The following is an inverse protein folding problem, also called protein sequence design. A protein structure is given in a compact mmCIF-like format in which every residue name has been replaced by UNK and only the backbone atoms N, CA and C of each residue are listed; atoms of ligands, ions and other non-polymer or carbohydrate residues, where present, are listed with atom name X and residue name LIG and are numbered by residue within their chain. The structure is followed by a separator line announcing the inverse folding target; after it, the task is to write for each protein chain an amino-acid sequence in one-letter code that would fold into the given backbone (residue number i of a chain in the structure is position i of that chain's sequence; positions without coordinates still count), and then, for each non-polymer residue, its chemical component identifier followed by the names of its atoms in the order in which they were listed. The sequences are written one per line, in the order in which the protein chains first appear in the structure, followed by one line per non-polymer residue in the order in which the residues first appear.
data_IF_368139872942
#
_entry.id   IF_368139872942
#
_cell.length_a   1.000
_cell.length_b   1.000
_cell.length_c   1.000
_cell.angle_alpha   90.00
_cell.angle_beta   90.00
_cell.angle_gamma   90.00
#
_symmetry.space_group_name_H-M   'P 1'
#
loop_
_entity.id
_entity.type
_entity.pdbx_description
1 polymer ?
#
# COMPACT_ATOMS: atom_id res chain seq x y z
N UNK A 1 11.09 3.21 14.23
CA UNK A 1 10.26 3.23 12.40
C UNK A 1 9.10 4.08 12.45
N UNK A 2 8.11 3.42 13.52
CA UNK A 2 6.78 3.88 13.12
C UNK A 2 6.74 5.05 13.73
N UNK A 3 7.42 5.91 14.94
CA UNK A 3 6.90 6.99 15.19
C UNK A 3 7.50 8.18 14.36
N UNK A 4 8.80 7.65 13.82
CA UNK A 4 9.19 8.77 12.67
C UNK A 4 8.86 9.14 11.41
N UNK A 5 8.08 7.61 11.03
CA UNK A 5 7.05 7.93 9.80
C UNK A 5 6.00 8.63 10.68
N UNK A 6 5.31 8.51 11.04
CA UNK A 6 3.94 8.90 11.55
C UNK A 6 3.89 10.20 12.01
N UNK A 7 5.55 10.56 12.76
CA UNK A 7 5.39 12.03 12.50
C UNK A 7 5.72 13.37 11.31
N UNK A 8 6.70 12.02 10.26
CA UNK A 8 7.15 12.84 9.23
C UNK A 8 5.53 12.94 8.32
N UNK A 9 4.94 12.30 8.61
CA UNK A 9 3.44 12.13 7.87
C UNK A 9 2.23 13.29 8.29
N UNK A 10 2.79 13.01 9.86
CA UNK A 10 1.96 14.21 10.16
C UNK A 10 2.76 15.97 10.03
N UNK A 11 3.79 15.84 9.95
CA UNK A 11 4.60 17.14 9.13
C UNK A 11 4.06 17.35 7.63
N UNK A 12 3.98 16.67 6.83
CA UNK A 12 3.55 16.53 5.48
C UNK A 12 2.02 16.59 5.41
N UNK A 13 1.17 16.36 6.23
CA UNK A 13 -0.32 16.49 6.07
C UNK A 13 -0.62 18.01 6.63
N UNK A 14 0.59 18.58 7.34
CA UNK A 14 0.11 19.65 7.79
C UNK A 14 0.39 20.64 6.93
N UNK A 15 1.60 20.94 6.22
CA UNK A 15 2.51 21.83 5.76
C UNK A 15 3.23 22.04 4.41
N UNK A 16 2.76 20.77 3.98
CA UNK A 16 3.11 20.55 2.40
C UNK A 16 1.70 20.72 1.25
N UNK A 17 1.54 20.95 0.28
CA UNK A 17 0.58 20.54 -0.77
C UNK A 17 0.78 19.00 -1.14
N UNK A 18 -0.43 18.30 -0.91
CA UNK A 18 -0.28 17.05 -1.01
C UNK A 18 -1.26 16.78 -1.69
N UNK A 19 -1.05 16.18 -3.26
CA UNK A 19 -2.20 15.27 -4.01
C UNK A 19 -1.96 14.29 -3.46
N UNK A 20 -1.05 12.95 -3.65
CA UNK A 20 -0.94 11.29 -2.76
C UNK A 20 0.19 11.27 -2.33
N UNK A 21 0.19 10.47 -1.37
CA UNK A 21 0.84 9.38 -0.62
C UNK A 21 0.67 8.39 -0.43
N UNK A 22 1.01 7.33 -1.14
CA UNK A 22 1.78 5.86 -0.91
C UNK A 22 3.12 5.66 -0.43
N UNK A 23 3.04 5.14 0.66
CA UNK A 23 4.89 4.99 0.40
C UNK A 23 4.78 3.80 1.38
N UNK A 24 5.84 3.21 0.55
CA UNK A 24 5.98 1.20 1.43
C UNK A 24 7.66 1.23 1.85
N UNK A 25 7.93 1.19 3.11
CA UNK A 25 9.58 0.81 3.48
C UNK A 25 9.79 -0.39 3.66
N UNK A 26 11.02 -0.88 3.45
CA UNK A 26 11.56 -2.17 4.26
C UNK A 26 12.72 -1.89 4.93
N UNK A 27 12.62 -2.93 5.66
CA UNK A 27 14.05 -3.20 6.32
C UNK A 27 14.54 -4.50 5.97
N UNK A 28 15.45 -5.11 6.27
CA UNK A 28 15.86 -6.33 6.12
C UNK A 28 14.53 -7.97 6.63
N UNK A 29 13.76 -7.22 7.64
CA UNK A 29 13.12 -8.20 8.31
C UNK A 29 11.55 -7.73 7.81
N UNK A 30 11.40 -6.22 8.01
CA UNK A 30 9.81 -5.63 7.95
C UNK A 30 9.48 -4.87 7.53
N UNK A 31 8.66 -4.91 7.39
CA UNK A 31 7.57 -3.54 5.70
C UNK A 31 6.86 -2.32 6.60
N UNK A 32 6.82 -1.43 6.33
CA UNK A 32 5.95 0.00 6.64
C UNK A 32 5.06 -0.11 5.42
N UNK A 33 3.77 0.23 5.27
CA UNK A 33 2.90 0.66 4.19
C UNK A 33 1.77 1.93 4.93
N UNK A 34 1.78 2.83 3.98
CA UNK A 34 0.45 3.75 4.33
C UNK A 34 0.17 4.33 3.13
N UNK A 35 -0.96 5.28 3.15
CA UNK A 35 -1.80 5.52 1.92
C UNK A 35 -2.39 6.78 2.51
N UNK A 36 -2.29 7.63 2.03
CA UNK A 36 -2.71 9.39 2.62
C UNK A 36 -2.72 10.17 0.91
N UNK A 37 -3.93 11.20 0.73
CA UNK A 37 -5.21 10.95 1.87
C UNK A 37 -5.72 9.63 0.60
N UNK A 38 -7.18 9.68 0.07
CA UNK A 38 -7.57 9.12 -0.20
C UNK A 38 -7.62 8.90 -2.11
N UNK A 39 -6.71 9.82 -2.74
CA UNK A 39 -6.53 9.82 -3.97
C UNK A 39 -6.07 8.38 -4.34
N UNK A 40 -5.31 7.79 -4.30
CA UNK A 40 -4.68 6.06 -5.15
C UNK A 40 -4.51 5.11 -3.77
N UNK A 41 -5.46 4.33 -4.24
CA UNK A 41 -6.00 3.15 -3.46
C UNK A 41 -3.81 2.72 -2.83
N UNK A 42 -4.33 2.02 -2.25
CA UNK A 42 -3.27 1.07 -1.74
C UNK A 42 -4.19 -0.38 -0.57
N UNK A 43 -3.25 -1.62 -1.03
CA UNK A 43 -4.36 -2.66 -0.73
C UNK A 43 -3.15 -4.02 0.02
N UNK A 44 -3.50 -4.41 1.32
CA UNK A 44 -2.67 -5.06 1.59
C UNK A 44 -3.68 -7.17 1.43
N UNK A 45 -2.63 -7.64 1.37
CA UNK A 45 -3.22 -9.72 1.57
C UNK A 45 -2.51 -9.70 2.55
N UNK A 46 -2.98 -10.77 3.61
CA UNK A 46 -2.36 -11.46 4.22
C UNK A 46 -2.60 -12.76 3.90
N UNK A 47 -1.24 -13.02 3.13
CA UNK A 47 -1.56 -14.64 2.25
C UNK A 47 -1.00 -16.11 2.84
N UNK A 48 -1.97 -17.01 3.17
CA UNK A 48 -1.59 -18.28 3.69
C UNK A 48 -1.13 -18.62 2.64
N UNK A 49 0.02 -19.76 3.02
CA UNK A 49 0.82 -20.69 2.50
C UNK A 49 -0.53 -21.20 1.44
N UNK A 50 0.22 -21.27 -0.15
CA UNK A 50 -0.79 -21.82 -0.94
C UNK A 50 -1.84 -21.10 -1.47
N UNK A 51 -1.98 -20.10 -0.73
CA UNK A 51 -2.76 -18.75 -0.79
C UNK A 51 -4.86 -19.12 -0.41
N UNK A 52 -5.83 -18.64 -0.43
CA UNK A 52 -7.14 -18.88 -0.04
C UNK A 52 -7.38 -20.32 -0.33
N UNK A 53 -7.01 -20.96 -1.21
CA UNK A 53 -7.45 -22.49 -1.46
C UNK A 53 -5.93 -23.20 -1.01
N UNK A 54 -4.87 -22.76 -0.91
CA UNK A 54 -4.19 -24.05 -0.02
C UNK A 54 -2.93 -24.75 -0.70
N UNK A 55 -3.10 -24.59 -2.38
CA UNK A 55 -2.40 -24.87 -3.02
C UNK A 55 -1.81 -24.67 -4.09
N UNK A 56 -1.60 -23.49 -3.99
CA UNK A 56 -1.43 -22.26 -5.22
C UNK A 56 0.01 -21.92 -4.99
N UNK A 57 0.71 -21.77 -6.03
CA UNK A 57 1.99 -20.77 -6.29
C UNK A 57 1.25 -18.92 -6.34
N UNK A 58 2.19 -18.28 -5.57
CA UNK A 58 1.73 -16.89 -6.01
C UNK A 58 2.03 -16.90 -7.73
N UNK A 59 0.74 -16.33 -8.65
CA UNK A 59 0.46 -15.81 -10.07
C UNK A 59 -0.54 -14.49 -9.90
N UNK A 60 0.37 -13.29 -9.70
CA UNK A 60 -0.53 -11.86 -9.72
C UNK A 60 -0.11 -11.56 -11.08
N UNK A 61 -1.55 -11.01 -11.50
CA UNK A 61 -1.08 -10.07 -12.43
C UNK A 61 -1.82 -8.59 -12.45
N UNK A 62 -1.01 -7.93 -12.24
CA UNK A 62 -1.75 -5.81 -12.84
C UNK A 62 -1.33 -5.76 -14.27
N UNK A 63 -2.91 -5.73 -14.48
CA UNK A 63 -3.15 -5.34 -16.47
C UNK A 63 -2.00 -6.11 -17.15
N UNK A 64 -1.42 -5.69 -18.02
CA UNK A 64 -0.13 -6.79 -18.94
C UNK A 64 0.89 -6.21 -18.78
N UNK A 65 1.64 -5.41 -17.80
CA UNK A 65 2.69 -5.03 -17.63
C UNK A 65 3.14 -5.58 -16.52
N UNK A 66 2.80 -6.02 -15.46
CA UNK A 66 3.10 -6.70 -14.12
C UNK A 66 2.70 -7.65 -13.40
N UNK A 67 3.54 -9.03 -13.51
CA UNK A 67 3.20 -10.22 -13.33
C UNK A 67 4.55 -10.42 -12.19
N UNK A 68 4.10 -11.02 -11.21
CA UNK A 68 4.59 -11.43 -10.05
C UNK A 68 4.48 -12.91 -9.77
N UNK A 69 5.23 -13.49 -9.63
CA UNK A 69 5.66 -15.14 -9.48
C UNK A 69 6.27 -15.62 -8.62
N UNK A 70 5.79 -16.61 -7.58
CA UNK A 70 6.72 -17.02 -6.54
C UNK A 70 5.81 -18.44 -6.11
N UNK A 71 6.78 -19.59 -6.88
CA UNK A 71 6.60 -20.97 -6.33
C UNK A 71 6.66 -21.19 -4.74
N UNK A 72 7.33 -20.77 -4.22
CA UNK A 72 8.02 -20.78 -2.64
C UNK A 72 6.78 -20.61 -2.12
N UNK A 73 6.20 -19.68 -2.24
CA UNK A 73 4.58 -19.31 -2.30
C UNK A 73 3.29 -20.02 -1.50
N UNK A 74 3.20 -21.23 -2.39
CA UNK A 74 2.72 -22.68 -2.42
C UNK A 74 2.62 -23.11 -0.62
N UNK A 75 4.03 -23.10 -0.46
CA UNK A 75 4.62 -23.69 1.10
C UNK A 75 4.97 -22.10 2.22
N UNK A 76 4.85 -21.26 2.13
CA UNK A 76 5.16 -20.27 2.82
C UNK A 76 4.42 -19.31 2.43
N UNK A 77 3.70 -18.52 3.80
CA UNK A 77 2.71 -17.41 4.00
C UNK A 77 3.58 -16.32 3.46
N UNK A 78 2.77 -15.34 3.18
CA UNK A 78 3.26 -13.57 2.85
C UNK A 78 2.45 -12.81 3.24
N UNK A 79 2.76 -11.53 3.48
CA UNK A 79 2.10 -10.48 2.89
C UNK A 79 2.14 -9.69 1.50
N UNK A 80 1.13 -9.28 0.79
CA UNK A 80 1.22 -8.57 -0.31
C UNK A 80 0.65 -6.99 0.09
N UNK A 81 1.64 -6.26 -0.52
CA UNK A 81 0.96 -4.53 -1.48
C UNK A 81 1.39 -4.67 -1.99
N UNK A 82 -0.04 -3.74 -2.54
CA UNK A 82 -0.01 -3.26 -4.19
C UNK A 82 -1.27 -2.27 -4.17
N UNK A 83 -0.71 -1.46 -5.13
CA UNK A 83 -1.93 -0.45 -5.79
C UNK A 83 -3.27 -0.86 -6.05
N UNK A 84 -3.46 -1.88 -6.21
CA UNK A 84 -4.65 -2.59 -6.87
C UNK A 84 -4.73 -4.23 -5.95
N UNK A 85 -5.86 -4.52 -6.80
CA UNK A 85 -6.29 -6.32 -6.16
C UNK A 85 -5.36 -7.04 -7.33
N UNK A 86 -4.53 -7.62 -6.85
CA UNK A 86 -3.72 -8.80 -8.40
C UNK A 86 -4.34 -10.16 -8.54
N UNK A 87 -5.25 -10.23 -8.05
CA UNK A 87 -6.16 -11.64 -8.38
C UNK A 87 -8.12 -11.54 -6.90
N UNK A 88 -8.73 -12.05 -7.39
CA UNK A 88 -9.40 -12.71 -6.85
C UNK A 88 -9.68 -13.11 -5.07
N UNK A 89 -7.97 -13.29 -4.88
CA UNK A 89 -8.54 -13.49 -3.13
C UNK A 89 -9.17 -12.72 -2.25
N UNK A 90 -10.31 -13.40 -1.82
CA UNK A 90 -10.94 -12.58 -0.71
C UNK A 90 -10.52 -11.82 0.74
N UNK A 91 -9.23 -11.96 0.68
CA UNK A 91 -8.42 -11.26 1.97
C UNK A 91 -7.78 -9.83 1.85
N UNK A 92 -8.23 -9.76 0.12
CA UNK A 92 -7.68 -8.34 -0.31
C UNK A 92 -8.29 -7.26 0.88
N UNK A 93 -7.68 -6.63 1.53
CA UNK A 93 -8.28 -5.02 2.16
C UNK A 93 -7.76 -3.57 1.76
N UNK A 94 -8.29 -2.64 1.51
CA UNK A 94 -7.60 -1.54 1.09
C UNK A 94 -7.34 -0.64 2.71
N UNK A 95 -6.02 0.05 2.45
CA UNK A 95 -5.49 0.84 3.51
C UNK A 95 -6.45 1.65 3.82
N UNK A 96 -6.70 2.11 4.95
CA UNK A 96 -7.66 3.75 5.06
C UNK A 96 -6.91 4.66 4.54
N UNK A 97 -6.60 5.65 4.71
CA UNK A 97 -6.46 6.99 4.25
C UNK A 97 -5.65 7.29 5.87
N UNK A 98 -4.39 7.76 5.96
CA UNK A 98 -3.79 8.10 7.37
C UNK A 98 -3.64 6.49 8.15
N UNK A 99 -3.99 4.91 7.15
CA UNK A 99 -3.61 4.09 8.20
C UNK A 99 -2.01 3.81 7.67
N UNK A 100 -1.38 3.65 9.01
CA UNK A 100 0.30 2.88 8.75
C UNK A 100 -0.23 1.35 9.33
N UNK A 101 0.55 0.60 8.68
CA UNK A 101 0.35 -0.87 8.62
C UNK A 101 2.20 -1.25 8.72
N UNK A 102 2.14 -2.00 9.70
CA UNK A 102 3.74 -2.14 9.71
C UNK A 102 3.76 -4.26 9.96
N UNK A 103 4.16 -4.96 9.06
CA UNK A 103 4.28 -5.63 8.98
C UNK A 103 5.81 -6.44 9.89
N UNK A 104 5.56 -7.34 10.81
CA UNK A 104 7.05 -7.59 11.53
C UNK A 104 7.28 -8.93 10.77
N UNK A 105 8.68 -9.23 10.99
CA UNK A 105 9.83 -10.04 10.57
C UNK A 105 8.62 -11.47 10.87
N UNK A 106 7.60 -11.37 11.49
CA UNK A 106 6.68 -12.80 11.62
C UNK A 106 5.87 -12.89 10.64
N UNK A 107 5.39 -11.60 9.79
CA UNK A 107 4.42 -11.52 8.83
C UNK A 107 2.89 -11.22 9.56
N UNK A 108 3.71 -10.72 10.65
CA UNK A 108 2.13 -10.22 11.87
C UNK A 108 1.71 -8.85 11.59
N UNK A 109 0.73 -8.23 10.84
CA UNK A 109 0.40 -7.08 11.09
C UNK A 109 0.00 -6.49 12.44
N UNK A 110 0.41 -5.00 12.01
CA UNK A 110 -0.49 -4.09 13.21
C UNK A 110 -0.90 -2.83 12.42
N UNK A 111 -1.54 -2.25 12.93
CA UNK A 111 -2.30 -0.80 12.01
C UNK A 111 -2.84 0.26 13.00
N UNK A 112 -2.54 1.32 12.80
CA UNK A 112 -2.90 2.69 13.39
C UNK A 112 -3.21 3.57 11.94
N UNK A 113 -4.23 4.51 12.82
CA UNK A 113 -4.55 5.92 11.93
C UNK A 113 -3.40 6.74 12.81
N UNK A 114 -2.25 7.15 11.61
CA UNK A 114 -1.58 7.84 12.35
C UNK A 114 -2.04 9.52 11.67
N UNK A 115 -2.45 9.87 11.06
CA UNK A 115 -3.36 11.23 10.61
C UNK A 115 -4.63 10.68 10.26
N UNK A 116 -5.80 11.29 10.65
CA UNK A 116 -7.00 11.52 11.07
C UNK A 116 -7.71 12.49 9.48
N UNK A 117 -7.15 13.70 9.72
CA UNK A 117 -7.89 14.73 9.02
C UNK A 117 -6.84 14.83 7.37
N UNK A 118 -7.74 15.42 6.05
CA UNK A 118 -7.48 15.64 4.99
C UNK A 118 -5.97 16.56 5.25
N UNK A 119 -5.10 16.87 4.44
CA UNK A 119 -4.20 17.50 4.27
C UNK A 119 -4.54 18.87 4.16
N UNK A 120 -3.94 19.80 4.89
CA UNK A 120 -3.94 21.38 5.10
C UNK A 120 -4.04 22.28 3.79
N UNK A 121 -3.17 21.40 2.59
CA UNK A 121 -3.12 21.97 1.60
C UNK A 121 -3.14 20.92 0.49
N UNK A 122 -4.55 20.18 0.56
CA UNK A 122 -4.67 18.75 -0.20
C UNK A 122 -4.63 19.77 -1.65
N UNK A 123 -4.22 18.95 -3.17
CA UNK A 123 -4.20 19.45 -4.33
C UNK A 123 -5.22 18.48 -4.88
N UNK A 124 -5.80 18.87 -5.74
CA UNK A 124 -6.61 18.08 -6.94
C UNK A 124 -5.89 17.95 -8.06
N UNK A 125 -6.61 16.77 -9.13
CA UNK A 125 -6.43 17.03 -10.38
C UNK A 125 -6.01 18.59 -11.24
N UNK A 126 -6.24 19.12 -10.84
CA UNK A 126 -6.69 20.31 -11.87
C UNK A 126 -5.76 21.54 -11.26
N UNK A 127 -4.71 21.09 -9.87
CA UNK A 127 -3.62 22.20 -9.67
C UNK A 127 -2.39 21.15 -9.95
N UNK A 128 -2.66 20.01 -10.66
CA UNK A 128 -1.28 19.56 -11.03
C UNK A 128 -1.05 20.17 -12.98
N UNK A 129 0.37 20.49 -13.01
CA UNK A 129 0.75 20.76 -14.08
C UNK A 129 0.48 19.36 -15.05
N UNK A 130 0.24 19.83 -16.54
CA UNK A 130 -0.19 19.17 -17.12
C UNK A 130 0.56 17.62 -17.22
N UNK A 131 1.39 17.33 -17.25
CA UNK A 131 2.47 16.26 -17.30
C UNK A 131 2.04 15.20 -16.22
N UNK A 132 2.12 15.98 -15.30
CA UNK A 132 1.51 15.92 -13.94
C UNK A 132 0.25 14.75 -13.44
N UNK A 133 -0.64 15.66 -14.47
CA UNK A 133 -2.11 15.46 -14.36
C UNK A 133 -1.90 14.14 -15.54
N UNK A 134 -1.57 14.04 -16.49
CA UNK A 134 -1.72 12.62 -17.61
C UNK A 134 -1.01 11.44 -16.60
N UNK A 135 0.25 11.51 -15.99
CA UNK A 135 0.77 10.35 -15.61
C UNK A 135 -0.40 9.53 -14.58
N UNK A 136 -1.54 10.53 -13.55
CA UNK A 136 -2.40 10.39 -12.34
C UNK A 136 -3.56 10.03 -13.29
N UNK A 137 -3.76 9.75 -14.64
CA UNK A 137 -5.11 9.02 -15.35
C UNK A 137 -4.53 8.10 -16.28
N UNK A 138 -3.05 8.33 -16.83
CA UNK A 138 -2.99 6.66 -17.62
C UNK A 138 -2.89 5.46 -16.23
N UNK A 139 -4.18 4.75 -16.74
CA UNK A 139 -3.83 3.46 -16.21
C UNK A 139 -3.93 2.73 -17.33
#
# INVERSE_FOLDING_TARGET
MTAGIADAVGWVSERLPVYALNLILTTATELWALRYPDTHDLYVLERAAGGAQGDRRLDHGAGTRIHSRSDGLAVHPAVVIASERTDDDPGWRALAPGELLHVTGRLQLRSSIVVDSPPGHQLSLADLGVTAAASQTAR
#
